data_IF_312495592593
#
_entry.id   IF_312495592593
#
_cell.length_a   1.000
_cell.length_b   1.000
_cell.length_c   1.000
_cell.angle_alpha   90.00
_cell.angle_beta   90.00
_cell.angle_gamma   90.00
#
_symmetry.space_group_name_H-M   'P 1'
#
loop_
_entity.id
_entity.type
_entity.pdbx_description
1 polymer ?
#
# COMPACT_ATOMS: atom_id res chain seq x y z
N UNK A 1 7.22 -13.05 37.19
CA UNK A 1 6.89 -14.31 35.91
C UNK A 1 8.20 -14.08 35.02
N UNK A 2 8.06 -14.93 34.32
CA UNK A 2 9.40 -15.34 33.17
C UNK A 2 8.88 -14.44 31.97
N UNK A 3 9.26 -13.65 31.22
CA UNK A 3 9.40 -12.94 30.20
C UNK A 3 9.53 -13.69 28.94
N UNK A 4 9.85 -14.69 29.22
CA UNK A 4 10.07 -15.57 27.84
C UNK A 4 9.84 -17.31 28.55
N UNK A 5 9.98 -18.42 27.23
CA UNK A 5 9.95 -19.73 27.33
C UNK A 5 11.31 -19.69 26.48
N UNK A 6 12.24 -20.42 26.67
CA UNK A 6 13.58 -20.95 25.85
C UNK A 6 13.20 -21.59 24.64
N UNK A 7 12.59 -22.69 24.88
CA UNK A 7 12.02 -23.71 23.99
C UNK A 7 11.14 -22.80 23.06
N UNK A 8 10.22 -21.78 23.00
CA UNK A 8 9.48 -21.25 22.30
C UNK A 8 10.59 -20.16 21.75
N UNK A 9 11.10 -19.47 22.02
CA UNK A 9 12.42 -19.24 21.62
C UNK A 9 13.34 -19.46 20.36
N UNK A 10 13.42 -20.88 20.77
CA UNK A 10 14.40 -21.47 20.04
C UNK A 10 13.40 -21.90 18.28
N UNK A 11 12.13 -22.82 18.67
CA UNK A 11 11.46 -22.29 17.48
C UNK A 11 10.96 -21.15 16.43
N UNK A 12 11.32 -20.27 17.80
CA UNK A 12 10.37 -19.26 16.98
C UNK A 12 11.67 -18.68 15.96
N UNK A 13 12.52 -18.60 16.28
CA UNK A 13 13.58 -18.59 15.68
C UNK A 13 14.01 -19.23 14.57
N UNK A 14 13.77 -20.65 14.23
CA UNK A 14 13.78 -21.77 13.14
C UNK A 14 12.50 -21.56 12.44
N UNK A 15 11.06 -20.72 13.05
CA UNK A 15 10.32 -20.40 12.18
C UNK A 15 10.70 -19.39 11.22
N UNK A 16 11.12 -18.45 11.66
CA UNK A 16 11.49 -16.84 11.31
C UNK A 16 12.27 -17.05 9.75
N UNK A 17 13.73 -17.73 10.03
CA UNK A 17 14.19 -18.27 9.38
C UNK A 17 13.74 -19.28 8.10
N UNK A 18 12.50 -20.10 7.95
CA UNK A 18 11.86 -20.60 7.35
C UNK A 18 11.36 -19.72 6.80
N UNK A 19 10.11 -18.82 7.07
CA UNK A 19 9.71 -17.52 6.57
C UNK A 19 10.92 -16.89 5.74
N UNK A 20 12.14 -16.16 5.57
CA UNK A 20 13.09 -15.57 5.26
C UNK A 20 13.64 -16.24 4.40
N UNK A 21 14.14 -17.29 4.46
CA UNK A 21 14.94 -18.38 3.75
C UNK A 21 14.24 -19.54 2.86
N UNK A 22 13.22 -20.09 3.05
CA UNK A 22 12.24 -20.89 2.57
C UNK A 22 11.14 -20.47 1.72
N UNK A 23 10.41 -19.31 2.66
CA UNK A 23 9.40 -18.43 1.57
C UNK A 23 9.73 -17.51 0.92
N UNK A 24 10.78 -16.89 1.23
CA UNK A 24 11.23 -15.56 0.89
C UNK A 24 10.11 -14.42 1.08
N UNK A 25 10.15 -14.56 2.53
CA UNK A 25 9.21 -13.59 2.87
C UNK A 25 10.10 -11.66 3.42
N UNK A 26 9.67 -10.51 2.95
CA UNK A 26 10.35 -9.06 3.40
C UNK A 26 10.60 -9.29 5.15
N UNK A 27 11.28 -8.47 5.51
CA UNK A 27 12.00 -8.57 6.72
C UNK A 27 10.43 -8.12 7.72
N UNK A 28 9.80 -6.75 6.90
CA UNK A 28 8.56 -6.18 7.66
C UNK A 28 7.26 -7.48 7.66
N UNK A 29 7.30 -8.31 6.84
CA UNK A 29 6.41 -9.21 6.81
C UNK A 29 6.73 -10.61 8.01
N UNK A 30 7.98 -10.45 8.12
CA UNK A 30 8.47 -11.84 9.06
C UNK A 30 8.01 -10.79 10.69
N UNK A 31 8.24 -9.48 10.26
CA UNK A 31 8.05 -8.70 11.90
C UNK A 31 6.69 -8.89 11.94
N UNK A 32 5.68 -9.00 11.28
CA UNK A 32 4.41 -8.59 11.63
C UNK A 32 4.02 -10.35 11.99
N UNK A 33 4.12 -11.00 11.87
CA UNK A 33 4.44 -12.56 12.20
C UNK A 33 4.91 -13.00 13.76
N UNK A 34 5.94 -12.27 14.24
CA UNK A 34 6.78 -11.95 15.26
C UNK A 34 5.87 -11.49 16.09
N UNK A 35 5.22 -10.16 15.73
CA UNK A 35 4.69 -9.58 16.44
C UNK A 35 3.25 -10.28 16.73
N UNK A 36 2.58 -11.09 15.83
CA UNK A 36 1.51 -11.66 16.18
C UNK A 36 1.78 -12.93 17.20
N UNK A 37 2.79 -13.96 17.10
CA UNK A 37 3.74 -14.49 18.16
C UNK A 37 3.36 -14.30 19.82
N UNK A 38 4.17 -13.10 20.05
CA UNK A 38 3.99 -11.97 20.58
C UNK A 38 3.30 -11.69 21.62
N UNK A 39 2.13 -11.19 21.02
CA UNK A 39 0.36 -11.40 21.22
C UNK A 39 -0.06 -12.59 22.11
N UNK A 40 0.33 -13.75 21.23
CA UNK A 40 -0.30 -15.00 21.94
C UNK A 40 0.66 -15.10 22.92
N UNK A 41 2.05 -15.18 23.27
CA UNK A 41 3.19 -15.52 23.93
C UNK A 41 2.09 -14.86 25.43
N UNK A 42 2.41 -13.62 25.14
CA UNK A 42 1.74 -13.00 26.46
C UNK A 42 0.55 -13.16 27.13
N UNK A 43 -0.68 -13.54 25.76
CA UNK A 43 -1.76 -13.75 26.56
C UNK A 43 -1.51 -15.24 27.03
N UNK A 44 -0.57 -15.86 26.64
CA UNK A 44 -0.63 -17.63 27.39
C UNK A 44 0.31 -17.25 28.59
N UNK A 45 0.74 -16.52 28.64
CA UNK A 45 1.95 -16.17 29.94
C UNK A 45 3.50 -16.97 29.63
N UNK A 46 3.44 -16.91 28.30
CA UNK A 46 5.10 -17.57 27.90
C UNK A 46 4.78 -18.80 28.06
N UNK A 47 3.23 -19.66 28.16
CA UNK A 47 3.19 -21.39 27.79
C UNK A 47 4.05 -21.74 26.78
N UNK A 48 4.66 -22.82 27.36
CA UNK A 48 5.09 -24.37 26.31
C UNK A 48 4.02 -24.24 25.18
N UNK A 49 4.57 -23.73 23.66
CA UNK A 49 3.77 -24.58 22.76
C UNK A 49 3.30 -25.57 22.89
N UNK A 50 4.28 -26.59 23.16
CA UNK A 50 3.88 -28.10 22.80
C UNK A 50 2.76 -28.04 23.58
N UNK A 51 2.14 -27.38 25.25
CA UNK A 51 1.10 -27.28 25.29
C UNK A 51 -0.23 -26.97 24.80
N UNK A 52 -0.62 -26.29 23.42
CA UNK A 52 -1.60 -25.24 22.71
C UNK A 52 -2.44 -26.46 22.41
N UNK A 53 -3.82 -26.03 22.87
CA UNK A 53 -5.28 -26.64 22.61
C UNK A 53 -5.65 -25.72 21.81
N UNK A 54 -7.43 -26.05 21.46
CA UNK A 54 -7.58 -25.24 20.65
C UNK A 54 -8.34 -24.05 21.08
N UNK A 55 -9.10 -24.62 22.85
CA UNK A 55 -9.37 -23.79 23.67
C UNK A 55 -8.61 -22.37 23.63
N UNK A 56 -7.37 -22.67 23.99
CA UNK A 56 -6.32 -21.52 23.76
C UNK A 56 -6.29 -20.56 22.74
N UNK A 57 -6.84 -21.23 21.43
CA UNK A 57 -7.27 -20.02 20.53
C UNK A 57 -8.86 -19.32 20.09
N UNK A 58 -9.73 -20.14 20.73
CA UNK A 58 -10.66 -19.66 21.24
C UNK A 58 -10.91 -18.63 22.36
N UNK A 59 -10.16 -18.63 23.34
CA UNK A 59 -9.77 -18.16 24.41
C UNK A 59 -9.11 -16.53 24.29
N UNK A 60 -8.16 -16.97 23.56
CA UNK A 60 -7.25 -15.86 22.78
C UNK A 60 -8.07 -15.00 21.88
N UNK A 61 -8.87 -15.39 20.73
CA UNK A 61 -9.86 -14.70 19.66
C UNK A 61 -10.42 -13.58 20.45
N UNK A 62 -11.37 -14.10 21.31
CA UNK A 62 -12.05 -13.12 22.26
C UNK A 62 -11.28 -12.26 23.24
N UNK A 63 -10.22 -12.33 24.04
CA UNK A 63 -9.31 -11.39 23.92
C UNK A 63 -8.62 -10.58 23.42
N UNK A 64 -8.81 -11.27 22.39
CA UNK A 64 -7.93 -10.61 21.55
C UNK A 64 -9.12 -9.23 20.52
N UNK A 65 -10.29 -9.60 20.46
CA UNK A 65 -11.53 -8.55 20.22
C UNK A 65 -11.67 -7.33 21.12
N UNK A 66 -10.95 -7.36 22.67
CA UNK A 66 -11.48 -6.60 23.50
C UNK A 66 -10.03 -5.74 23.24
N UNK A 67 -8.91 -5.94 23.12
CA UNK A 67 -7.76 -5.75 23.16
C UNK A 67 -7.23 -4.04 22.26
N UNK A 68 -6.66 -3.25 23.06
CA UNK A 68 -6.75 -2.07 22.65
C UNK A 68 -4.63 -1.78 21.72
N UNK A 69 -4.35 -1.15 21.00
CA UNK A 69 -3.48 -0.94 20.54
C UNK A 69 -2.60 0.22 21.63
N UNK A 70 -1.50 -0.14 21.62
CA UNK A 70 -0.34 0.88 22.80
C UNK A 70 -0.15 1.95 22.00
N UNK A 71 -0.29 1.97 20.82
CA UNK A 71 0.03 3.15 19.97
C UNK A 71 -1.30 4.39 20.09
N UNK A 72 -2.42 4.02 20.13
CA UNK A 72 -3.37 4.77 19.76
C UNK A 72 -4.63 4.75 20.89
N UNK A 73 -4.60 3.73 21.79
CA UNK A 73 -5.56 3.48 22.77
C UNK A 73 -6.56 3.00 22.27
N UNK A 74 -7.34 2.80 21.02
CA UNK A 74 -8.34 2.06 20.44
C UNK A 74 -8.12 0.66 20.23
N UNK A 75 -9.26 -0.14 20.14
CA UNK A 75 -9.57 -1.40 19.93
C UNK A 75 -9.16 -1.53 18.79
N UNK A 76 -8.27 -3.00 18.63
CA UNK A 76 -7.55 -2.91 17.27
C UNK A 76 -8.74 -3.39 16.59
N UNK A 77 -8.00 -3.19 15.09
CA UNK A 77 -9.20 -3.13 13.81
C UNK A 77 -9.00 -4.48 13.36
N UNK A 78 -10.12 -4.77 13.13
CA UNK A 78 -10.86 -5.97 12.54
C UNK A 78 -10.24 -6.02 11.74
N UNK A 79 -9.26 -6.06 10.56
CA UNK A 79 -8.24 -6.21 9.66
C UNK A 79 -7.04 -6.71 10.64
N UNK A 80 -6.38 -5.96 11.34
CA UNK A 80 -5.16 -6.29 12.53
C UNK A 80 -6.08 -7.48 13.10
N UNK A 81 -7.01 -7.42 13.77
CA UNK A 81 -7.32 -8.83 14.13
C UNK A 81 -7.08 -10.40 13.88
N UNK A 82 -7.89 -10.21 12.08
CA UNK A 82 -7.80 -11.49 11.23
C UNK A 82 -6.43 -11.71 10.83
N UNK A 83 -5.34 -10.50 10.75
CA UNK A 83 -4.03 -10.66 10.23
C UNK A 83 -3.20 -11.07 11.16
N UNK A 84 -3.68 -11.12 13.02
CA UNK A 84 -2.74 -11.87 13.72
C UNK A 84 -3.60 -13.01 13.88
N UNK A 85 -4.21 -13.10 13.71
CA UNK A 85 -5.05 -14.74 13.35
C UNK A 85 -4.42 -15.88 12.66
N UNK A 86 -4.49 -14.85 11.13
CA UNK A 86 -4.21 -15.69 10.29
C UNK A 86 -2.54 -16.07 10.57
N UNK A 87 -1.65 -15.15 11.11
CA UNK A 87 -0.16 -15.76 11.13
C UNK A 87 -0.47 -16.51 12.46
N UNK A 88 -1.03 -16.66 13.01
CA UNK A 88 -0.91 -17.81 14.16
C UNK A 88 -1.50 -19.05 13.61
N UNK A 89 -2.33 -19.31 13.18
CA UNK A 89 -2.33 -20.31 12.14
C UNK A 89 -1.54 -20.63 11.26
N UNK A 90 -1.12 -20.40 10.60
CA UNK A 90 -0.26 -20.53 10.01
C UNK A 90 1.07 -21.09 10.69
N UNK A 91 1.70 -20.39 11.57
CA UNK A 91 2.76 -20.77 12.82
C UNK A 91 2.60 -21.97 13.86
N UNK A 92 1.17 -22.46 13.89
CA UNK A 92 0.86 -23.34 14.78
C UNK A 92 0.80 -24.57 13.86
N UNK A 93 0.42 -24.67 12.49
CA UNK A 93 0.22 -25.45 11.66
C UNK A 93 1.45 -25.97 11.04
N UNK A 94 2.31 -24.91 10.81
CA UNK A 94 3.67 -25.37 10.89
C UNK A 94 4.66 -26.09 11.95
N UNK A 95 4.31 -25.49 13.41
CA UNK A 95 4.53 -26.10 14.22
C UNK A 95 3.94 -27.64 14.67
N UNK A 96 3.06 -27.54 13.99
CA UNK A 96 1.99 -28.79 14.39
C UNK A 96 3.02 -30.38 13.05
N UNK A 97 4.20 -29.44 12.32
CA UNK A 97 4.93 -30.57 11.74
C UNK A 97 6.41 -31.09 11.99
N UNK A 98 6.85 -29.76 13.17
CA UNK A 98 8.01 -30.34 13.39
C UNK A 98 8.03 -31.41 14.23
N UNK A 99 9.60 -32.16 14.16
CA UNK A 99 9.46 -33.51 14.87
C UNK A 99 9.36 -33.21 16.20
N UNK A 100 9.61 -32.15 17.12
CA UNK A 100 9.62 -32.29 18.74
C UNK A 100 8.06 -31.96 19.13
N UNK A 101 7.16 -31.59 18.23
CA UNK A 101 6.20 -31.03 18.41
C UNK A 101 4.43 -31.75 17.65
N UNK A 102 5.05 -32.57 16.49
CA UNK A 102 4.23 -33.40 15.88
C UNK A 102 3.42 -34.53 16.72
N UNK A 103 3.83 -34.66 17.71
CA UNK A 103 3.11 -35.94 18.58
C UNK A 103 2.24 -35.31 20.01
N UNK A 104 2.01 -34.06 20.15
CA UNK A 104 1.64 -33.20 21.23
C UNK A 104 1.03 -32.67 20.77
N UNK A 105 0.86 -31.71 19.31
CA UNK A 105 -0.07 -30.72 18.59
C UNK A 105 -1.01 -31.32 17.65
N UNK A 106 -1.94 -30.97 17.39
CA UNK A 106 -2.73 -31.59 16.48
C UNK A 106 -2.85 -30.61 15.07
N UNK A 107 -2.58 -30.62 14.48
CA UNK A 107 -3.14 -29.46 12.98
C UNK A 107 -4.01 -28.42 13.01
N UNK A 108 -4.90 -30.09 13.27
CA UNK A 108 -6.69 -29.00 13.14
C UNK A 108 -6.83 -27.84 14.47
N UNK A 109 -6.25 -28.36 15.38
CA UNK A 109 -6.29 -27.25 16.57
C UNK A 109 -6.61 -25.89 16.24
N UNK A 110 -5.04 -25.53 14.85
CA UNK A 110 -5.00 -24.39 14.43
C UNK A 110 -5.81 -23.69 13.87
N UNK A 111 -7.19 -24.38 13.25
CA UNK A 111 -8.39 -24.03 12.73
C UNK A 111 -8.87 -23.37 13.72
N UNK A 112 -9.04 -23.29 14.62
CA UNK A 112 -9.42 -22.62 15.72
C UNK A 112 -9.04 -20.93 15.44
N UNK A 113 -8.50 -20.61 14.99
CA UNK A 113 -7.68 -19.42 14.77
C UNK A 113 -8.69 -18.61 13.47
N UNK A 114 -9.72 -19.24 12.98
CA UNK A 114 -10.43 -18.60 12.04
C UNK A 114 -11.66 -18.13 12.61
N UNK A 115 -11.61 -16.89 11.95
CA UNK A 115 -12.80 -16.16 12.36
C UNK A 115 -14.53 -16.77 11.47
N UNK A 116 -15.50 -16.05 11.74
CA UNK A 116 -16.76 -16.69 10.88
C UNK A 116 -16.23 -15.81 9.71
N UNK A 117 -17.56 -16.60 8.77
CA UNK A 117 -17.09 -16.07 7.32
C UNK A 117 -17.64 -14.21 7.25
N UNK A 118 -18.41 -14.27 8.03
CA UNK A 118 -18.86 -12.65 8.19
C UNK A 118 -17.94 -11.76 9.09
N UNK A 119 -17.35 -12.16 10.34
CA UNK A 119 -15.94 -11.29 10.50
C UNK A 119 -15.14 -11.42 9.89
N UNK A 120 -14.87 -12.17 8.73
CA UNK A 120 -13.79 -12.44 7.77
C UNK A 120 -14.01 -11.04 6.82
N UNK A 121 -15.67 -11.50 6.20
CA UNK A 121 -15.99 -10.64 5.30
C UNK A 121 -15.87 -8.54 6.05
N UNK A 122 -16.17 -9.07 6.85
CA UNK A 122 -15.84 -7.80 8.28
C UNK A 122 -14.19 -7.26 7.92
N UNK A 123 -13.46 -8.12 8.13
CA UNK A 123 -12.24 -7.33 8.19
C UNK A 123 -11.45 -7.61 7.05
N UNK A 124 -11.91 -7.98 5.97
CA UNK A 124 -11.13 -7.62 4.66
C UNK A 124 -11.50 -6.93 4.04
N UNK A 125 -12.95 -5.96 4.10
CA UNK A 125 -14.12 -5.15 3.90
C UNK A 125 -12.89 -4.01 3.81
N UNK A 126 -13.17 -3.18 2.24
CA UNK A 126 -12.25 -1.84 2.11
C UNK A 126 -13.52 -0.90 2.81
N UNK A 127 -12.97 -0.03 3.37
CA UNK A 127 -13.35 1.44 3.79
C UNK A 127 -13.13 2.18 2.90
N UNK A 128 -13.71 3.39 2.75
CA UNK A 128 -13.06 4.13 1.69
C UNK A 128 -12.63 5.12 3.19
N UNK A 129 -11.58 5.36 2.68
CA UNK A 129 -10.07 6.52 3.74
C UNK A 129 -10.41 7.93 3.05
N UNK A 130 -10.63 8.74 3.57
CA UNK A 130 -10.66 10.25 3.49
C UNK A 130 -9.65 10.11 2.39
N UNK A 131 -9.53 10.84 1.10
CA UNK A 131 -8.28 11.29 -0.20
C UNK A 131 -8.14 12.94 -0.05
N UNK A 132 -6.93 13.44 -0.11
CA UNK A 132 -6.99 14.62 -0.08
C UNK A 132 -7.14 15.37 -1.53
N UNK A 133 -8.01 16.19 -2.10
CA UNK A 133 -8.29 16.70 -2.79
C UNK A 133 -6.99 17.39 -3.86
N UNK A 134 -6.55 17.29 -5.26
CA UNK A 134 -6.00 17.80 -5.99
C UNK A 134 -5.69 19.36 -5.58
N UNK A 135 -6.57 19.86 -5.50
CA UNK A 135 -6.48 21.42 -4.75
C UNK A 135 -5.73 21.67 -3.49
N UNK A 136 -6.44 20.80 -2.43
CA UNK A 136 -5.71 20.57 -1.16
C UNK A 136 -4.09 20.42 -1.11
N UNK A 137 -3.81 19.06 -2.04
CA UNK A 137 -2.39 18.97 -2.21
C UNK A 137 -1.84 20.40 -2.85
N UNK A 138 -2.03 21.05 -3.57
CA UNK A 138 -1.38 22.06 -4.17
C UNK A 138 -1.18 22.80 -3.21
N UNK A 139 -2.55 23.48 -2.54
CA UNK A 139 -2.30 24.09 -1.07
C UNK A 139 -1.17 24.05 -0.51
N UNK A 140 -1.06 22.97 -0.02
CA UNK A 140 -0.28 22.56 0.90
C UNK A 140 1.22 22.58 0.84
N UNK A 141 1.65 22.12 -0.74
CA UNK A 141 3.08 22.10 -1.45
C UNK A 141 3.41 24.08 -1.54
N UNK A 142 2.00 24.39 -1.99
CA UNK A 142 2.16 26.26 -1.86
C UNK A 142 2.45 26.97 -0.61
N UNK A 143 2.00 26.44 0.20
CA UNK A 143 2.34 26.65 1.87
C UNK A 143 4.07 26.23 2.31
N UNK A 144 4.48 25.79 1.75
CA UNK A 144 5.88 24.57 2.28
C UNK A 144 6.90 25.73 2.10
N UNK A 145 7.73 25.98 3.51
CA UNK A 145 8.86 26.83 3.21
C UNK A 145 9.66 26.15 2.35
N UNK A 146 10.64 27.11 1.10
CA UNK A 146 11.61 27.10 0.03
C UNK A 146 12.89 28.11 0.32
N UNK A 147 13.46 28.02 1.85
CA UNK A 147 14.48 29.58 2.59
C UNK A 147 15.23 28.40 2.31
N UNK A 148 15.78 26.87 2.83
CA UNK A 148 17.07 26.13 2.84
C UNK A 148 16.65 25.03 2.03
N UNK A 149 17.76 24.55 2.17
CA UNK A 149 17.93 23.29 1.29
C UNK A 149 16.99 22.31 1.91
N UNK A 150 17.26 21.97 3.02
CA UNK A 150 15.76 20.90 3.60
C UNK A 150 14.54 21.08 3.27
N UNK A 151 14.24 22.42 3.43
CA UNK A 151 12.76 23.00 3.20
C UNK A 151 12.44 22.64 1.53
N UNK A 152 13.68 23.03 0.39
CA UNK A 152 13.25 22.87 -0.42
C UNK A 152 13.14 21.55 -1.24
N UNK A 153 14.38 21.17 -0.52
CA UNK A 153 14.10 18.74 -0.39
C UNK A 153 12.56 18.34 -0.26
N UNK A 154 11.79 19.31 0.68
CA UNK A 154 11.10 18.80 1.69
C UNK A 154 9.69 19.14 0.36
N UNK A 155 9.28 20.08 -0.10
CA UNK A 155 8.85 20.85 -0.93
C UNK A 155 8.80 20.06 -1.92
N UNK A 156 9.64 19.97 -2.88
CA UNK A 156 10.38 18.76 -4.00
C UNK A 156 9.81 17.62 -3.86
N UNK A 157 9.74 16.95 -2.54
CA UNK A 157 9.33 15.85 -2.18
C UNK A 157 8.33 15.28 -2.55
N UNK A 158 6.66 16.47 -1.87
CA UNK A 158 5.97 16.36 -1.71
C UNK A 158 5.37 16.64 -3.30
N UNK A 159 5.72 17.60 -3.78
CA UNK A 159 5.42 17.94 -5.29
C UNK A 159 5.61 16.83 -6.23
N UNK A 160 7.15 16.01 -5.94
CA UNK A 160 7.38 14.89 -7.25
C UNK A 160 6.24 13.63 -6.42
N UNK A 161 6.24 13.63 -5.41
CA UNK A 161 4.85 12.43 -4.92
C UNK A 161 3.57 12.81 -5.82
N UNK A 162 3.41 13.81 -5.96
CA UNK A 162 1.95 14.33 -6.27
C UNK A 162 2.26 13.97 -7.90
N UNK A 163 3.18 14.42 -8.61
CA UNK A 163 3.31 14.94 -9.91
C UNK A 163 3.99 12.96 -10.48
N UNK A 164 4.58 12.26 -9.85
CA UNK A 164 4.50 10.48 -10.25
C UNK A 164 3.95 9.41 -9.60
N UNK A 165 3.03 9.77 -8.38
CA UNK A 165 2.82 8.74 -7.35
C UNK A 165 3.47 8.15 -6.97
N UNK A 166 4.75 8.10 -6.90
CA UNK A 166 5.71 6.91 -6.72
C UNK A 166 5.27 6.90 -4.81
N UNK A 167 5.47 5.60 -4.58
CA UNK A 167 5.41 5.13 -3.16
C UNK A 167 6.60 5.99 -2.05
N UNK A 168 6.60 5.76 -1.26
CA UNK A 168 7.14 6.50 -0.28
C UNK A 168 8.71 5.81 0.05
N UNK A 169 8.68 4.22 -0.75
CA UNK A 169 9.61 3.51 -0.43
C UNK A 169 10.59 3.84 -1.40
N UNK A 170 10.00 3.88 -2.55
CA UNK A 170 10.60 4.28 -3.93
C UNK A 170 10.81 5.72 -3.73
N UNK A 171 10.54 6.64 -3.63
CA UNK A 171 11.14 8.17 -3.01
C UNK A 171 12.21 8.61 -2.19
N UNK A 172 12.45 7.54 -0.84
CA UNK A 172 13.69 7.06 -0.40
C UNK A 172 14.87 6.32 -1.24
N UNK A 173 14.58 5.48 -1.85
CA UNK A 173 15.82 5.18 -2.56
C UNK A 173 15.96 5.60 -4.13
N UNK A 174 15.47 6.79 -5.29
CA UNK A 174 15.67 7.52 -6.24
C UNK A 174 16.41 7.89 -6.38
N UNK A 175 17.01 7.87 -7.56
CA UNK A 175 18.50 8.99 -7.93
C UNK A 175 18.17 9.81 -9.01
N UNK A 176 18.94 10.95 -9.18
CA UNK A 176 19.24 11.99 -9.62
C UNK A 176 18.97 11.66 -11.33
N UNK A 177 19.54 10.44 -11.25
CA UNK A 177 19.45 9.77 -13.13
C UNK A 177 18.21 9.17 -13.37
N UNK A 178 17.48 8.69 -12.40
CA UNK A 178 16.15 8.71 -12.78
C UNK A 178 14.80 9.18 -13.48
N UNK A 179 15.28 10.55 -13.18
CA UNK A 179 14.60 11.63 -13.76
C UNK A 179 15.04 11.99 -15.07
N UNK A 180 13.92 12.20 -15.49
CA UNK A 180 14.33 12.90 -17.45
C UNK A 180 13.13 14.02 -17.30
N UNK A 181 13.48 15.12 -16.95
CA UNK A 181 12.56 16.42 -16.86
C UNK A 181 12.34 16.77 -18.23
N UNK A 182 13.26 16.86 -19.63
CA UNK A 182 13.26 16.79 -20.81
C UNK A 182 11.78 15.69 -21.12
N UNK A 183 11.88 14.62 -21.05
CA UNK A 183 10.94 13.71 -21.29
C UNK A 183 9.74 14.11 -20.33
N UNK A 184 9.67 14.47 -19.31
CA UNK A 184 8.72 14.89 -18.66
C UNK A 184 8.71 13.26 -17.85
N UNK A 185 9.24 12.29 -17.38
CA UNK A 185 9.18 11.17 -16.86
C UNK A 185 10.32 10.31 -15.49
N UNK A 186 9.98 9.53 -14.79
CA UNK A 186 10.86 8.89 -14.29
C UNK A 186 11.16 7.14 -14.53
N UNK A 187 12.10 6.74 -14.52
CA UNK A 187 12.60 5.38 -14.58
C UNK A 187 12.78 4.90 -13.33
N UNK A 188 11.51 3.97 -12.70
CA UNK A 188 11.77 3.52 -11.27
C UNK A 188 12.45 1.73 -11.64
N UNK A 189 13.78 1.88 -11.61
CA UNK A 189 14.70 0.83 -12.00
C UNK A 189 14.87 0.15 -10.61
N UNK A 190 14.24 -1.30 -10.64
CA UNK A 190 14.29 -2.25 -9.55
C UNK A 190 14.98 -2.59 -8.98
N UNK A 191 16.52 -2.21 -10.07
CA UNK A 191 18.00 -2.76 -8.82
C UNK A 191 18.06 -1.70 -8.13
N UNK A 192 17.53 -0.30 -8.53
CA UNK A 192 18.32 0.62 -7.41
C UNK A 192 16.94 1.22 -6.86
N UNK A 193 15.70 1.16 -7.07
CA UNK A 193 14.91 1.60 -6.45
C UNK A 193 13.75 0.56 -6.03
N UNK A 194 13.84 1.23 -4.41
CA UNK A 194 13.12 0.24 -3.63
C UNK A 194 10.98 -0.03 -4.00
N UNK A 195 11.13 -0.35 -5.45
CA UNK A 195 9.30 -1.02 -5.97
C UNK A 195 8.90 -1.56 -5.00
N UNK A 196 7.46 -1.93 -5.37
CA UNK A 196 6.67 -2.81 -4.62
C UNK A 196 6.73 -3.98 -6.45
N UNK A 197 7.14 -5.21 -5.40
CA UNK A 197 7.45 -6.52 -6.50
C UNK A 197 8.73 -6.62 -7.14
N UNK A 198 9.85 -5.72 -6.68
CA UNK A 198 10.87 -5.59 -7.53
C UNK A 198 10.51 -5.44 -9.20
N UNK A 199 9.69 -4.48 -9.03
CA UNK A 199 9.25 -4.18 -11.08
C UNK A 199 9.66 -2.62 -11.61
N UNK A 200 10.84 -3.12 -12.31
CA UNK A 200 11.29 -2.04 -13.11
C UNK A 200 10.28 -1.13 -13.89
N UNK A 201 9.76 -0.02 -14.10
CA UNK A 201 8.78 0.35 -15.01
C UNK A 201 8.96 2.33 -15.34
N UNK A 202 8.57 2.66 -16.40
CA UNK A 202 8.57 4.18 -16.45
C UNK A 202 7.45 4.68 -15.46
N UNK A 203 7.44 5.81 -15.52
CA UNK A 203 6.60 6.47 -15.02
C UNK A 203 6.14 7.60 -15.57
N UNK A 204 5.13 8.11 -16.60
CA UNK A 204 5.05 9.93 -17.19
C UNK A 204 4.85 10.73 -15.67
N UNK A 205 5.07 12.09 -16.03
CA UNK A 205 4.52 13.09 -15.03
C UNK A 205 2.99 13.48 -15.07
N UNK A 206 2.46 13.36 -13.94
CA UNK A 206 0.63 13.39 -14.00
C UNK A 206 0.40 15.12 -14.83
N UNK A 207 -0.25 14.97 -15.21
CA UNK A 207 -1.14 16.44 -15.41
C UNK A 207 -1.30 16.94 -14.34
N UNK A 208 -0.72 17.59 -13.20
CA UNK A 208 -1.27 18.14 -12.09
C UNK A 208 -1.21 19.47 -12.20
N UNK A 209 -0.60 19.72 -12.91
CA UNK A 209 0.07 21.49 -13.01
C UNK A 209 1.50 21.91 -13.85
N UNK A 210 1.96 22.77 -14.55
CA UNK A 210 2.99 23.07 -14.44
C UNK A 210 3.94 24.09 -13.17
N UNK A 211 3.43 24.34 -12.56
CA UNK A 211 3.70 25.10 -11.32
C UNK A 211 4.59 23.47 -10.31
N UNK A 212 3.80 22.78 -10.20
CA UNK A 212 4.81 21.34 -9.48
C UNK A 212 5.18 21.09 -10.18
N UNK A 213 5.30 20.64 -11.84
CA UNK A 213 6.45 20.28 -12.29
C UNK A 213 7.39 21.61 -12.39
N UNK A 214 7.58 22.80 -11.93
CA UNK A 214 8.26 23.61 -12.09
C UNK A 214 9.52 23.30 -10.81
N UNK A 215 8.56 23.11 -9.77
CA UNK A 215 9.18 22.91 -8.41
C UNK A 215 10.44 21.85 -8.23
N UNK A 216 9.50 20.77 -8.96
CA UNK A 216 10.65 19.30 -9.39
C UNK A 216 11.66 19.63 -10.26
N UNK A 217 11.71 20.51 -11.15
CA UNK A 217 12.35 20.78 -12.42
C UNK A 217 13.56 21.88 -11.60
N UNK A 218 13.25 23.03 -10.79
CA UNK A 218 13.76 23.91 -9.62
C UNK A 218 14.90 23.02 -8.85
N UNK A 219 14.57 22.04 -7.88
CA UNK A 219 14.93 21.43 -7.06
C UNK A 219 16.49 20.54 -8.00
N UNK A 220 15.79 19.93 -8.90
CA UNK A 220 16.61 19.16 -9.64
C UNK A 220 17.69 19.65 -10.66
N UNK A 221 17.64 20.46 -10.88
CA UNK A 221 18.36 21.67 -11.22
C UNK A 221 19.49 22.41 -9.73
N UNK A 222 19.31 22.48 -8.98
CA UNK A 222 19.71 23.35 -7.58
C UNK A 222 20.65 21.69 -6.69
N UNK A 223 20.57 20.91 -7.21
CA UNK A 223 21.07 19.38 -6.87
C UNK A 223 22.03 19.42 -7.91
N UNK A 224 21.52 19.44 -9.39
CA UNK A 224 23.03 19.66 -10.76
C UNK A 224 24.16 20.37 -10.39
N UNK A 225 23.40 21.36 -10.72
CA UNK A 225 24.02 23.05 -10.66
C UNK A 225 24.82 23.66 -9.42
N UNK A 226 24.31 24.02 -8.38
CA UNK A 226 24.45 24.35 -7.39
C UNK A 226 25.66 23.30 -6.74
N UNK A 227 24.53 22.53 -5.96
CA UNK A 227 25.25 21.39 -5.22
C UNK A 227 26.52 20.35 -5.94
N UNK A 228 26.38 20.36 -7.59
CA UNK A 228 27.04 19.70 -7.97
C UNK A 228 26.92 17.91 -7.80
N UNK A 229 25.83 17.87 -7.75
CA UNK A 229 25.36 16.32 -7.81
C UNK A 229 25.57 15.47 -8.61
N UNK A 230 25.93 14.31 -8.91
CA UNK A 230 25.56 13.33 -10.26
C UNK A 230 24.54 12.56 -10.27
N UNK A 231 24.48 12.14 -11.20
CA UNK A 231 23.54 10.70 -11.52
C UNK A 231 23.11 9.79 -10.44
N UNK A 232 24.03 9.38 -9.43
CA UNK A 232 24.14 8.47 -8.70
C UNK A 232 23.39 8.63 -7.10
N UNK A 233 23.57 9.82 -6.82
CA UNK A 233 23.21 10.71 -5.81
C UNK A 233 21.84 10.70 -5.36
N UNK A 234 21.13 10.30 -4.13
CA UNK A 234 20.10 10.55 -4.38
C UNK A 234 18.82 11.79 -4.76
N UNK A 235 17.71 11.77 -4.96
CA UNK A 235 17.10 12.55 -5.45
C UNK A 235 16.35 13.45 -4.00
N UNK A 236 16.03 12.72 -2.62
CA UNK A 236 16.00 13.35 -1.82
C UNK A 236 16.98 12.64 -0.82
N UNK A 237 17.85 13.26 -0.57
CA UNK A 237 18.87 13.07 0.40
C UNK A 237 18.26 13.36 1.97
N UNK A 238 18.96 12.11 2.50
CA UNK A 238 19.25 12.17 4.14
C UNK A 238 19.37 14.06 4.36
N UNK A 239 18.62 14.40 5.51
CA UNK A 239 19.45 15.06 6.68
C UNK A 239 20.38 15.09 7.63
N UNK A 240 21.38 15.70 7.31
CA UNK A 240 22.42 15.62 7.98
C UNK A 240 22.57 15.85 9.37
N UNK A 241 22.56 15.69 10.33
CA UNK A 241 22.66 16.28 12.33
C UNK A 241 23.63 16.19 12.62
N UNK A 242 23.83 17.02 13.09
CA UNK A 242 24.64 16.79 14.24
C UNK A 242 24.55 17.41 15.75
N UNK A 243 25.39 17.02 16.60
CA UNK A 243 25.11 17.39 17.69
C UNK A 243 25.50 18.89 18.48
N UNK A 244 24.19 19.94 18.57
CA UNK A 244 24.22 20.73 19.22
C UNK A 244 24.81 21.26 20.61
N UNK A 245 23.98 22.52 20.95
CA UNK A 245 24.34 22.88 22.49
C UNK A 245 23.25 21.84 23.06
N UNK A 246 23.89 21.85 23.92
CA UNK A 246 23.00 21.01 25.10
C UNK A 246 22.61 19.37 24.76
N UNK A 247 23.28 18.59 23.84
CA UNK A 247 23.66 17.21 23.41
C UNK A 247 21.84 16.91 22.58
N UNK A 248 21.64 18.09 22.17
CA UNK A 248 20.35 17.84 20.92
C UNK A 248 20.80 17.87 19.69
N UNK A 249 20.50 17.21 18.79
CA UNK A 249 20.76 17.24 17.53
C UNK A 249 19.97 18.24 16.68
N UNK A 250 20.66 18.63 16.07
CA UNK A 250 20.50 20.02 15.29
C UNK A 250 20.68 19.10 13.57
N UNK A 251 19.22 19.49 12.77
CA UNK A 251 19.56 19.68 11.35
C UNK A 251 20.52 20.68 10.81
N UNK A 252 21.68 20.40 10.44
CA UNK A 252 22.51 21.35 9.89
C UNK A 252 22.75 21.46 8.25
N UNK A 253 21.57 20.96 7.71
CA UNK A 253 21.52 20.48 6.32
C UNK A 253 21.22 19.29 5.22
N UNK A 254 22.30 18.76 4.07
CA UNK A 254 21.79 17.44 3.53
C UNK A 254 22.77 16.85 3.76
N UNK A 255 22.77 15.18 3.89
CA UNK A 255 23.54 14.40 3.49
C UNK A 255 23.54 13.60 2.18
N UNK A 256 24.75 13.45 1.63
CA UNK A 256 24.62 13.05 0.20
C UNK A 256 24.30 11.57 0.11
N UNK A 257 23.23 11.18 0.58
CA UNK A 257 23.26 9.23 1.16
C UNK A 257 21.39 9.10 1.05
N UNK A 258 20.94 8.46 0.63
CA UNK A 258 19.31 7.94 0.40
C UNK A 258 18.62 7.75 2.00
N UNK A 259 17.94 8.39 2.41
CA UNK A 259 16.69 7.32 3.49
C UNK A 259 17.02 5.86 3.32
N UNK A 260 17.06 5.33 4.50
CA UNK A 260 17.26 3.89 4.66
C UNK A 260 15.86 3.35 4.98
N UNK A 261 15.08 4.08 5.61
CA UNK A 261 13.77 3.68 5.67
C UNK A 261 12.30 5.05 5.03
N UNK A 262 11.23 4.79 4.50
CA UNK A 262 10.49 6.01 4.22
C UNK A 262 9.88 6.66 5.51
N UNK A 263 9.88 6.60 6.72
CA UNK A 263 9.76 6.71 7.64
C UNK A 263 10.13 8.67 7.66
N UNK A 264 11.29 8.93 7.22
CA UNK A 264 11.55 10.48 7.51
C UNK A 264 10.36 10.97 6.57
N UNK A 265 10.28 10.25 5.12
CA UNK A 265 8.79 11.00 4.53
C UNK A 265 7.63 11.56 4.63
N UNK A 266 7.29 10.39 5.58
CA UNK A 266 5.89 10.30 6.04
C UNK A 266 6.17 11.53 7.47
N UNK A 267 6.75 11.51 7.94
CA UNK A 267 6.97 12.75 9.07
C UNK A 267 6.92 13.93 8.07
N UNK A 268 7.65 14.29 7.25
CA UNK A 268 7.61 15.43 6.09
C UNK A 268 6.29 15.52 5.77
N UNK A 269 5.55 14.40 4.92
CA UNK A 269 3.96 14.54 4.91
C UNK A 269 3.35 15.14 6.27
N UNK A 270 3.21 14.32 7.02
CA UNK A 270 2.17 14.98 8.02
C UNK A 270 2.46 16.49 8.88
N UNK A 271 3.55 17.05 9.03
CA UNK A 271 4.57 18.53 8.93
C UNK A 271 3.73 19.48 7.96
N UNK A 272 3.96 19.07 6.74
CA UNK A 272 3.51 19.95 5.96
C UNK A 272 1.97 19.49 5.67
N UNK A 273 0.96 18.65 5.75
CA UNK A 273 -0.19 19.08 6.11
C UNK A 273 -0.83 19.52 6.90
N UNK A 274 -0.32 19.13 8.57
CA UNK A 274 -0.61 19.84 9.72
C UNK A 274 -0.85 21.17 9.59
N UNK A 275 0.90 21.75 9.16
CA UNK A 275 1.46 23.40 9.04
C UNK A 275 0.49 24.08 7.75
N UNK A 276 -0.28 23.51 7.10
CA UNK A 276 -1.32 23.54 6.00
C UNK A 276 -3.07 23.82 6.95
N UNK A 277 -2.57 23.12 8.39
CA UNK A 277 -3.98 23.22 8.66
C UNK A 277 -5.02 21.83 8.22
N UNK A 278 -4.42 21.15 7.96
CA UNK A 278 -5.46 19.98 7.03
C UNK A 278 -4.91 18.73 7.77
N UNK A 279 -5.71 17.40 7.63
CA UNK A 279 -5.68 16.47 8.74
C UNK A 279 -4.38 15.84 7.78
N UNK A 280 -3.63 15.07 8.26
CA UNK A 280 -2.50 14.39 7.95
C UNK A 280 -3.20 13.12 6.92
N UNK A 281 -2.64 12.95 5.79
CA UNK A 281 -2.44 12.19 4.88
C UNK A 281 -1.40 11.80 4.38
N UNK A 282 -1.15 10.22 4.50
CA UNK A 282 0.36 9.39 4.30
C UNK A 282 0.58 9.92 2.74
N UNK A 283 1.80 9.25 2.38
CA UNK A 283 2.00 9.43 0.96
C UNK A 283 1.24 8.65 -0.04
N UNK A 284 1.02 7.71 0.33
CA UNK A 284 0.14 6.75 -0.46
C UNK A 284 -1.53 7.05 -0.88
N UNK A 285 -1.83 8.06 -0.15
CA UNK A 285 -3.16 8.82 -0.78
C UNK A 285 -3.03 9.77 -1.69
N UNK A 286 -1.89 10.39 -2.22
CA UNK A 286 -1.23 11.31 -3.60
C UNK A 286 -2.17 10.16 -4.31
N UNK A 287 -1.84 8.72 -4.46
CA UNK A 287 -1.74 8.04 -5.67
C UNK A 287 -3.62 7.95 -5.76
N UNK A 288 -4.18 8.14 -4.32
CA UNK A 288 -5.87 7.95 -4.67
C UNK A 288 -6.12 9.04 -5.10
N UNK A 289 -5.84 10.32 -4.75
CA UNK A 289 -6.35 11.57 -5.25
C UNK A 289 -5.81 11.51 -6.46
N UNK A 290 -4.82 10.77 -7.34
CA UNK A 290 -4.41 10.78 -8.93
C UNK A 290 -5.35 10.14 -9.50
N UNK A 291 -5.98 9.08 -9.14
CA UNK A 291 -6.97 8.09 -9.29
C UNK A 291 -7.99 8.75 -9.35
N UNK A 292 -8.68 9.23 -8.46
CA UNK A 292 -9.64 10.41 -8.95
C UNK A 292 -9.44 11.27 -9.94
N UNK A 293 -8.34 11.93 -9.69
CA UNK A 293 -7.87 12.82 -11.48
C UNK A 293 -8.06 11.87 -12.66
N UNK A 294 -7.73 10.74 -12.87
CA UNK A 294 -7.91 9.94 -13.74
C UNK A 294 -9.51 10.06 -14.02
N UNK A 295 -9.80 9.41 -13.05
CA UNK A 295 -11.29 9.12 -13.42
C UNK A 295 -12.00 11.04 -14.43
N UNK A 296 -11.73 11.81 -13.82
CA UNK A 296 -12.43 12.68 -14.55
C UNK A 296 -11.38 13.69 -15.69
N UNK A 297 -10.62 12.98 -16.39
CA UNK A 297 -9.90 13.57 -17.23
C UNK A 297 -9.49 12.24 -17.82
N UNK A 298 -9.73 11.17 -17.85
CA UNK A 298 -9.47 10.22 -19.24
C UNK A 298 -11.21 9.71 -19.65
N UNK A 299 -11.29 9.88 -20.32
CA UNK A 299 -12.71 9.68 -21.58
C UNK A 299 -12.61 8.41 -22.25
N UNK A 300 -11.79 8.03 -22.48
CA UNK A 300 -11.78 6.72 -22.77
C UNK A 300 -10.92 5.75 -21.72
N UNK A 301 -11.58 4.14 -22.44
CA UNK A 301 -10.88 2.94 -21.31
C UNK A 301 -9.67 2.64 -21.89
N UNK A 302 -9.23 3.40 -22.88
CA UNK A 302 -7.40 2.99 -22.99
C UNK A 302 -6.81 4.06 -22.43
N UNK A 303 -7.36 5.33 -22.57
CA UNK A 303 -6.49 6.54 -21.53
C UNK A 303 -6.74 5.78 -20.01
N UNK A 304 -7.72 5.55 -19.36
CA UNK A 304 -7.85 5.36 -18.31
C UNK A 304 -6.88 3.75 -17.95
N UNK A 305 -6.63 3.48 -18.68
CA UNK A 305 -5.48 1.98 -18.81
C UNK A 305 -4.69 2.30 -18.66
N UNK A 306 -4.23 3.42 -19.82
CA UNK A 306 -2.07 4.15 -19.73
C UNK A 306 -2.38 4.80 -18.19
N UNK A 307 -2.99 5.68 -17.48
CA UNK A 307 -3.02 6.13 -16.38
C UNK A 307 -2.96 5.29 -15.18
N UNK A 308 -3.30 4.33 -15.28
CA UNK A 308 -3.53 2.97 -14.47
C UNK A 308 -2.14 2.53 -14.42
N UNK A 309 -1.20 1.98 -15.40
CA UNK A 309 -0.14 1.26 -16.04
C UNK A 309 1.13 2.49 -15.12
N UNK A 310 0.78 3.93 -15.70
CA UNK A 310 1.59 4.59 -15.17
C UNK A 310 1.59 4.64 -13.46
N UNK A 311 0.72 4.75 -13.04
CA UNK A 311 0.68 4.06 -12.16
C UNK A 311 1.70 2.50 -11.27
N UNK A 312 2.40 1.79 -11.98
CA UNK A 312 2.27 0.59 -12.02
C UNK A 312 1.19 -0.01 -11.46
N UNK A 313 0.40 0.07 -11.48
CA UNK A 313 -0.45 -1.28 -11.49
C UNK A 313 -0.66 -2.24 -12.54
N UNK A 314 -0.99 -3.55 -12.07
CA UNK A 314 -1.07 -4.63 -13.28
C UNK A 314 -2.15 -4.74 -14.15
N UNK A 315 -3.01 -4.57 -13.96
CA UNK A 315 -4.68 -5.00 -13.93
C UNK A 315 -5.06 -3.27 -13.85
N UNK A 316 -5.90 -3.03 -14.87
CA UNK A 316 -6.75 -2.00 -14.59
C UNK A 316 -7.67 -2.13 -13.40
N UNK A 317 -8.34 -3.37 -13.33
CA UNK A 317 -9.34 -3.96 -12.64
C UNK A 317 -8.39 -3.55 -10.74
N UNK A 318 -6.77 -3.48 -10.45
CA UNK A 318 -6.31 -3.84 -9.56
C UNK A 318 -6.83 -1.57 -8.81
N UNK A 319 -7.02 -0.86 -10.00
CA UNK A 319 -6.92 0.56 -9.92
C UNK A 319 -8.98 1.10 -9.65
N UNK A 320 -9.40 -0.17 -10.79
CA UNK A 320 -11.11 0.03 -10.23
C UNK A 320 -11.38 -0.60 -8.31
N UNK A 321 -10.78 -1.58 -8.66
CA UNK A 321 -10.56 -2.12 -6.86
C UNK A 321 -10.51 -1.96 -5.77
N UNK A 322 -9.09 -0.69 -6.10
CA UNK A 322 -8.38 -0.55 -5.28
C UNK A 322 -8.30 0.47 -4.30
N UNK A 323 -9.63 1.71 -5.30
CA UNK A 323 -9.83 3.19 -4.61
C UNK A 323 -11.70 3.24 -4.48
N UNK A 324 -11.46 1.92 -4.07
CA UNK A 324 -12.88 2.48 -3.41
C UNK A 324 -14.69 2.17 -4.44
N UNK A 325 -15.29 2.42 -3.85
CA UNK A 325 -16.94 2.33 -5.17
C UNK A 325 -16.92 3.79 -5.15
N UNK A 326 -18.07 4.16 -6.24
CA UNK A 326 -18.44 5.29 -6.63
C UNK A 326 -18.94 5.98 -5.34
N UNK A 327 -18.85 7.21 -4.67
CA UNK A 327 -19.88 8.02 -4.23
C UNK A 327 -21.22 7.40 -4.54
N UNK A 328 -22.25 7.32 -3.39
CA UNK A 328 -23.69 6.80 -3.67
C UNK A 328 -24.11 8.46 -4.63
N UNK A 329 -23.83 9.41 -4.33
CA UNK A 329 -23.91 10.81 -5.06
C UNK A 329 -23.34 11.03 -6.42
N UNK A 330 -22.48 10.88 -6.27
CA UNK A 330 -21.72 10.46 -7.75
C UNK A 330 -22.49 9.51 -8.52
N UNK A 331 -22.57 8.48 -8.12
CA UNK A 331 -22.96 7.12 -8.82
C UNK A 331 -24.95 7.53 -8.80
N UNK A 332 -25.56 8.05 -8.35
CA UNK A 332 -27.19 9.22 -9.13
C UNK A 332 -26.54 10.03 -10.43
N UNK A 333 -25.55 10.69 -9.97
CA UNK A 333 -25.33 11.72 -11.16
C UNK A 333 -25.02 11.24 -12.60
N UNK A 334 -24.07 9.85 -11.97
CA UNK A 334 -24.08 9.13 -13.38
C UNK A 334 -24.83 8.40 -14.36
N UNK A 335 -25.81 7.55 -13.02
CA UNK A 335 -26.70 7.12 -13.74
C UNK A 335 -28.11 7.77 -14.43
N UNK A 336 -28.08 9.06 -13.71
CA UNK A 336 -28.97 10.34 -14.29
C UNK A 336 -28.40 10.70 -15.87
N UNK A 337 -27.04 10.75 -15.67
CA UNK A 337 -26.41 11.11 -16.91
C UNK A 337 -25.93 10.16 -18.37
N UNK A 338 -26.42 8.79 -17.69
CA UNK A 338 -26.68 8.01 -19.07
C UNK A 338 -28.18 8.08 -19.45
N UNK A 339 -28.60 8.11 -19.05
CA UNK A 339 -30.38 8.48 -19.26
C UNK A 339 -30.40 9.89 -20.27
N UNK A 340 -29.39 10.80 -21.17
CA UNK A 340 -29.74 12.04 -21.29
C UNK A 340 -28.98 12.06 -22.28
N UNK A 341 -29.40 12.14 -23.72
CA UNK A 341 -28.94 12.05 -25.13
C UNK A 341 -27.79 13.10 -25.12
N UNK A 342 -26.14 12.16 -24.95
CA UNK A 342 -25.28 13.02 -25.69
C UNK A 342 -24.31 13.09 -26.45
N UNK A 343 -23.79 14.11 -27.16
CA UNK A 343 -23.72 14.54 -28.36
C UNK A 343 -22.30 13.84 -28.89
N UNK A 344 -21.49 12.68 -28.17
CA UNK A 344 -20.16 12.84 -28.08
C UNK A 344 -19.85 11.74 -27.00
N UNK A 345 -20.72 10.33 -27.57
CA UNK A 345 -20.30 9.22 -26.60
C UNK A 345 -19.87 8.60 -27.01
N UNK A 346 -18.44 7.55 -27.28
CA UNK A 346 -18.41 6.39 -28.48
C UNK A 346 -19.34 5.19 -27.85
N UNK A 347 -19.82 4.62 -28.92
CA UNK A 347 -21.41 3.52 -28.67
C UNK A 347 -20.51 2.74 -27.49
N UNK A 348 -21.96 1.59 -26.65
CA UNK A 348 -21.46 0.99 -25.97
C UNK A 348 -20.95 -0.26 -26.35
N UNK A 349 -20.93 -0.37 -27.49
CA UNK A 349 -20.58 -1.68 -28.27
C UNK A 349 -19.01 -1.50 -28.21
N UNK A 350 -18.20 -0.06 -28.50
CA UNK A 350 -16.68 0.52 -28.66
C UNK A 350 -16.59 -0.12 -27.14
N UNK A 351 -17.14 0.18 -26.29
CA UNK A 351 -16.73 0.07 -24.91
C UNK A 351 -16.15 -1.49 -25.05
N UNK A 352 -17.39 -2.32 -24.99
CA UNK A 352 -17.51 -3.37 -24.39
C UNK A 352 -16.32 -4.20 -25.43
N UNK A 353 -15.99 -4.08 -26.49
CA UNK A 353 -15.51 -4.67 -27.89
C UNK A 353 -13.56 -4.71 -27.13
N UNK A 354 -13.55 -3.10 -26.69
CA UNK A 354 -12.25 -2.37 -26.57
C UNK A 354 -11.92 -3.02 -24.89
N UNK A 355 -12.70 -3.52 -23.92
CA UNK A 355 -13.07 -4.66 -22.88
C UNK A 355 -12.80 -5.70 -22.75
N UNK A 356 -13.01 -6.15 -24.30
CA UNK A 356 -12.80 -7.71 -24.46
C UNK A 356 -11.73 -8.39 -25.47
N UNK A 357 -11.48 -7.29 -26.17
CA UNK A 357 -10.07 -7.14 -26.37
C UNK A 357 -8.89 -6.89 -25.71
N UNK A 358 -8.91 -6.28 -24.93
CA UNK A 358 -7.91 -6.09 -23.52
C UNK A 358 -7.51 -7.35 -23.22
N UNK A 359 -9.00 -7.97 -22.69
CA UNK A 359 -8.82 -9.33 -21.79
C UNK A 359 -8.42 -10.51 -22.97
N UNK A 360 -8.52 -10.57 -24.31
CA UNK A 360 -8.58 -11.15 -24.88
C UNK A 360 -7.01 -11.65 -25.21
N UNK A 361 -6.61 -10.14 -25.26
CA UNK A 361 -4.63 -10.10 -25.72
C UNK A 361 -3.94 -10.72 -24.77
N UNK A 362 -4.51 -10.69 -23.23
CA UNK A 362 -3.85 -11.34 -21.95
C UNK A 362 -4.06 -12.34 -21.77
N UNK A 363 -4.67 -13.57 -22.83
CA UNK A 363 -5.14 -14.68 -22.39
C UNK A 363 -6.09 -15.33 -21.59
N UNK A 364 -7.30 -14.33 -21.15
CA UNK A 364 -8.10 -14.78 -20.61
C UNK A 364 -8.89 -15.35 -21.17
N UNK A 365 -8.75 -16.67 -21.14
CA UNK A 365 -10.17 -17.45 -22.02
C UNK A 365 -11.54 -17.07 -21.09
N UNK A 366 -12.40 -16.59 -21.99
CA UNK A 366 -13.87 -16.50 -21.31
C UNK A 366 -14.71 -17.65 -21.83
N UNK A 367 -15.05 -18.62 -20.92
CA UNK A 367 -16.05 -19.79 -20.75
C UNK A 367 -17.15 -19.04 -21.53
N UNK A 368 -17.60 -19.04 -21.94
CA UNK A 368 -19.04 -18.83 -22.72
C UNK A 368 -20.10 -19.16 -21.80
N UNK A 369 -20.75 -18.60 -21.51
CA UNK A 369 -22.27 -18.48 -20.43
C UNK A 369 -22.91 -19.41 -21.86
N UNK A 370 -22.67 -21.02 -21.11
CA UNK A 370 -23.77 -21.90 -21.80
C UNK A 370 -25.23 -21.45 -20.76
N UNK A 371 -26.15 -21.29 -22.27
CA UNK A 371 -27.48 -21.12 -21.69
C UNK A 371 -27.97 -22.20 -21.43
N UNK A 372 -29.15 -22.07 -19.95
CA UNK A 372 -29.62 -23.14 -19.42
C UNK A 372 -30.36 -23.98 -20.14
N UNK A 373 -30.59 -24.71 -20.07
CA UNK A 373 -31.80 -25.17 -21.18
C UNK A 373 -33.15 -25.09 -20.85
N UNK A 374 -33.45 -24.35 -22.08
CA UNK A 374 -35.01 -23.94 -22.02
C UNK A 374 -35.59 -24.85 -21.92
N UNK A 375 -36.77 -24.79 -20.66
CA UNK A 375 -37.98 -25.47 -20.51
C UNK A 375 -38.66 -25.91 -21.67
N UNK A 376 -38.79 -27.05 -22.66
CA UNK A 376 -40.06 -26.29 -23.26
C UNK A 376 -40.84 -27.74 -22.99
N UNK A 377 -41.85 -26.62 -22.65
CA UNK A 377 -43.73 -27.02 -21.92
C UNK A 377 -44.05 -27.48 -23.25
N UNK A 378 -44.42 -28.56 -23.43
CA UNK A 378 -45.09 -29.76 -24.04
C UNK A 378 -46.10 -30.81 -23.22
N UNK A 379 -46.81 -30.62 -22.62
CA UNK A 379 -47.90 -31.48 -22.38
C UNK A 379 -48.16 -32.38 -23.64
N UNK A 380 -48.29 -33.51 -22.98
CA UNK A 380 -49.30 -34.51 -23.28
C UNK A 380 -49.65 -35.64 -22.55
N UNK A 381 -50.51 -35.63 -21.83
CA UNK A 381 -51.16 -36.63 -21.12
C UNK A 381 -51.25 -38.05 -22.57
N UNK A 382 -51.06 -39.29 -21.97
CA UNK A 382 -51.93 -40.49 -22.27
C UNK A 382 -50.92 -41.56 -21.09
#
# INVERSE_FOLDING_TARGET
MPTHHPDNERIKRQYFVFLKEAKRQSEASVDAVAQAIARFEVDTRYRDFRSFRSEQAVAFKRRLAERTSEATGEVLSAATQYATLAHLKRFFQWLALQPRYRSKLDYSDAEYFNLSEKDSRIATARRPRPVPTLEQVKHVIQRMPANTDIERRNRALVAFALLTGARDTALASIRLGHVDLAAGCVFQDARVVKTKFSKSFMTYFFPVGDDIRAIVAEWVRHLREDLLWGNDDPLFPATRVEPGERLHFQAVGLERKAWETAAPIRAIFKQAFEAAGLPYFNPHSLRSTLVQLGQQVCRTPEQFKAWSQNLGHEGVLTTFLSYGAVATDRQGEIIHSLGQPSADKPAPEDMAEALLQAMLRRGVQLTPLTAGPTQDDHGQMI
#
